data_IF_016570476553
#
_entry.id   IF_016570476553
#
_cell.length_a   1.000
_cell.length_b   1.000
_cell.length_c   1.000
_cell.angle_alpha   90.00
_cell.angle_beta   90.00
_cell.angle_gamma   90.00
#
_symmetry.space_group_name_H-M   'P 1'
#
loop_
_entity.id
_entity.type
_entity.pdbx_description
1 polymer ?
#
# COMPACT_ATOMS: atom_id res chain seq x y z
N UNK A 1 2.47 -26.93 -22.29
CA UNK A 1 2.90 -25.68 -20.98
C UNK A 1 2.63 -24.60 -20.79
N UNK A 2 1.67 -24.30 -19.72
CA UNK A 2 0.65 -23.33 -19.58
C UNK A 2 1.69 -21.95 -19.41
N UNK A 3 1.46 -20.86 -19.94
CA UNK A 3 1.97 -19.92 -19.54
C UNK A 3 1.64 -19.56 -17.79
N UNK A 4 2.39 -19.27 -17.41
CA UNK A 4 2.85 -19.09 -15.84
C UNK A 4 1.96 -18.18 -15.72
N UNK A 5 0.27 -18.65 -15.13
CA UNK A 5 -0.97 -17.69 -15.17
C UNK A 5 -0.48 -16.04 -14.97
N UNK A 6 -0.97 -15.84 -15.86
CA UNK A 6 -1.03 -14.08 -15.64
C UNK A 6 -1.66 -13.52 -14.18
N UNK A 7 -1.43 -12.74 -13.38
CA UNK A 7 -1.93 -12.01 -12.05
C UNK A 7 -3.41 -11.67 -12.64
N UNK A 8 -4.46 -11.66 -11.53
CA UNK A 8 -5.52 -11.72 -11.67
C UNK A 8 -5.88 -9.93 -11.68
N UNK A 9 -6.48 -8.76 -12.31
CA UNK A 9 -6.66 -7.48 -12.36
C UNK A 9 -6.66 -7.16 -11.06
N UNK A 10 -7.60 -7.98 -10.18
CA UNK A 10 -6.82 -7.34 -8.50
C UNK A 10 -5.73 -7.46 -8.17
N UNK A 11 -5.37 -9.05 -8.04
CA UNK A 11 -3.79 -9.16 -7.72
C UNK A 11 -2.54 -7.31 -8.53
N UNK A 12 -3.16 -7.18 -9.44
CA UNK A 12 -2.23 -6.63 -10.11
C UNK A 12 -2.63 -4.85 -9.77
N UNK A 13 -3.62 -4.61 -9.31
CA UNK A 13 -4.13 -3.24 -8.90
C UNK A 13 -3.33 -3.15 -7.58
N UNK A 14 -4.15 -4.33 -6.48
CA UNK A 14 -3.50 -4.42 -5.37
C UNK A 14 -1.78 -3.79 -5.00
N UNK A 15 -0.98 -4.63 -6.19
CA UNK A 15 0.22 -4.58 -6.02
C UNK A 15 0.40 -3.17 -6.70
N UNK A 16 -0.02 -2.41 -7.74
CA UNK A 16 -0.01 -0.69 -8.02
C UNK A 16 0.11 -0.01 -6.66
N UNK A 17 -1.41 -0.44 -5.43
CA UNK A 17 -1.33 0.24 -4.94
C UNK A 17 -0.18 0.82 -3.44
N UNK A 18 0.42 -0.59 -3.41
CA UNK A 18 1.24 -0.95 -2.55
C UNK A 18 2.58 0.19 -3.57
N UNK A 19 2.68 -0.32 -4.62
CA UNK A 19 3.89 0.57 -5.59
C UNK A 19 3.59 2.23 -5.02
N UNK A 20 2.26 2.58 -5.07
CA UNK A 20 1.89 4.00 -5.21
C UNK A 20 1.88 4.04 -4.20
N UNK A 21 2.26 3.38 -3.15
CA UNK A 21 1.88 3.62 -1.89
C UNK A 21 0.86 4.29 -1.02
N UNK A 22 -0.01 3.51 -1.71
CA UNK A 22 -1.48 4.41 -1.29
C UNK A 22 -2.02 4.67 0.53
N UNK A 23 -2.95 5.31 0.61
CA UNK A 23 -3.30 4.93 1.88
C UNK A 23 -4.55 3.83 2.05
N UNK A 24 -4.51 3.10 3.13
CA UNK A 24 -5.02 2.29 3.42
C UNK A 24 -6.93 2.39 3.17
N UNK A 25 -7.16 3.45 3.24
CA UNK A 25 -8.46 3.66 3.34
C UNK A 25 -8.73 4.23 1.88
N UNK A 26 -7.78 4.02 1.12
CA UNK A 26 -8.02 4.70 -0.67
C UNK A 26 -8.15 3.11 -1.04
N UNK A 27 -7.57 1.80 -0.89
CA UNK A 27 -7.05 0.44 -1.36
C UNK A 27 -8.22 -0.38 -1.89
N UNK A 28 -9.85 -0.16 -1.12
CA UNK A 28 -10.51 -0.80 -1.92
C UNK A 28 -11.78 0.16 -2.46
N UNK A 29 -11.99 1.41 -2.18
CA UNK A 29 -12.71 2.16 -3.45
C UNK A 29 -12.20 1.97 -4.30
N UNK A 30 -11.13 2.09 -4.63
CA UNK A 30 -10.03 1.25 -6.54
C UNK A 30 -10.10 2.79 -6.68
N UNK A 31 -9.29 2.90 -8.32
CA UNK A 31 -8.53 3.83 -8.87
C UNK A 31 -9.61 3.96 -10.25
N UNK A 32 -9.91 5.61 -10.44
CA UNK A 32 -10.33 5.59 -11.68
C UNK A 32 -8.87 6.32 -12.73
N UNK A 33 -8.90 5.87 -14.08
CA UNK A 33 -7.90 6.30 -14.80
C UNK A 33 -7.75 7.48 -15.09
N UNK A 34 -8.63 8.23 -14.66
CA UNK A 34 -8.74 10.08 -14.55
C UNK A 34 -9.43 10.23 -15.73
N UNK A 35 -9.64 9.62 -16.65
CA UNK A 35 -9.90 10.55 -18.01
C UNK A 35 -11.36 10.00 -18.59
N UNK A 36 -12.59 8.93 -17.73
CA UNK A 36 -13.47 8.67 -18.38
C UNK A 36 -13.53 6.92 -18.95
N UNK A 37 -12.12 6.61 -18.43
CA UNK A 37 -12.41 5.30 -18.65
C UNK A 37 -12.27 3.79 -18.08
N UNK A 38 -11.56 3.12 -17.34
CA UNK A 38 -11.69 2.25 -17.07
C UNK A 38 -12.10 2.15 -15.67
N UNK A 39 -12.86 2.13 -14.76
CA UNK A 39 -13.20 1.45 -12.89
C UNK A 39 -12.34 0.35 -12.74
N UNK A 40 -11.10 0.37 -12.11
CA UNK A 40 -10.64 -0.83 -11.70
C UNK A 40 -11.38 -0.99 -10.30
N UNK A 41 -11.76 -1.77 -9.72
CA UNK A 41 -12.31 -1.99 -8.48
C UNK A 41 -14.22 -0.94 -8.65
N UNK A 42 -15.07 -1.00 -7.45
CA UNK A 42 -14.44 -1.44 -5.78
C UNK A 42 -14.19 -2.75 -5.53
N UNK A 43 -13.35 -2.59 -4.76
CA UNK A 43 -12.91 -4.13 -4.20
C UNK A 43 -13.71 -4.88 -2.78
N UNK A 44 -14.05 -5.89 -2.48
CA UNK A 44 -14.44 -6.03 -1.24
C UNK A 44 -13.28 -6.06 -0.41
N UNK A 45 -13.28 -4.75 0.62
CA UNK A 45 -12.51 -4.56 1.70
C UNK A 45 -11.74 -5.95 2.88
N UNK A 46 -12.57 -7.18 2.67
CA UNK A 46 -12.20 -8.24 3.70
C UNK A 46 -10.88 -8.80 2.90
N UNK A 47 -11.34 -8.79 1.22
CA UNK A 47 -10.39 -9.20 0.45
C UNK A 47 -9.19 -8.31 0.16
N UNK A 48 -9.15 -7.40 -0.24
CA UNK A 48 -7.91 -6.59 0.24
C UNK A 48 -7.00 -6.89 1.22
N UNK A 49 -8.05 -7.10 2.37
CA UNK A 49 -7.20 -7.16 3.87
C UNK A 49 -6.74 -8.91 4.01
N UNK A 50 -6.75 -9.99 2.81
CA UNK A 50 -6.59 -11.18 3.03
C UNK A 50 -5.34 -11.01 2.16
N UNK A 51 -5.73 -10.09 0.86
CA UNK A 51 -4.52 -10.40 0.03
C UNK A 51 -3.05 -9.60 0.93
N UNK A 52 -3.36 -8.32 1.25
CA UNK A 52 -1.87 -7.34 2.34
C UNK A 52 -1.64 -8.02 3.33
N UNK A 53 -2.41 -9.05 3.99
CA UNK A 53 -1.41 -10.24 5.07
C UNK A 53 -1.14 -10.72 4.46
N UNK A 54 -1.36 -11.28 3.06
CA UNK A 54 -1.02 -12.65 3.13
C UNK A 54 1.16 -12.13 2.91
N UNK A 55 0.73 -11.04 1.59
CA UNK A 55 2.16 -10.14 1.69
C UNK A 55 2.62 -9.50 3.08
N UNK A 56 1.96 -9.50 3.52
CA UNK A 56 2.78 -9.37 4.92
C UNK A 56 3.51 -9.79 5.96
N UNK A 57 2.61 -11.00 5.87
CA UNK A 57 3.33 -11.89 6.29
C UNK A 57 4.34 -12.84 5.13
N UNK A 58 4.62 -13.08 4.67
CA UNK A 58 5.44 -13.04 3.29
C UNK A 58 6.64 -11.62 3.86
N UNK A 59 6.79 -11.08 4.22
CA UNK A 59 7.95 -10.27 4.21
C UNK A 59 7.90 -8.91 3.17
N UNK A 60 6.65 -8.93 2.09
CA UNK A 60 6.85 -8.23 0.74
C UNK A 60 6.34 -6.82 1.15
N UNK A 61 5.16 -6.27 2.03
CA UNK A 61 4.48 -5.29 2.11
C UNK A 61 5.06 -4.65 3.46
N UNK A 62 5.30 -3.36 3.71
CA UNK A 62 5.17 -3.06 5.17
C UNK A 62 4.22 -1.80 4.80
N UNK A 63 4.04 -1.17 6.44
CA UNK A 63 3.50 0.12 6.56
C UNK A 63 3.99 0.83 6.90
N UNK A 64 3.51 2.36 6.70
CA UNK A 64 4.48 3.54 7.24
C UNK A 64 3.09 4.80 7.60
N UNK A 65 3.55 5.49 8.62
CA UNK A 65 3.08 6.64 8.63
C UNK A 65 3.75 8.02 8.15
N UNK A 66 3.06 8.72 7.42
CA UNK A 66 3.51 10.10 6.79
C UNK A 66 4.00 11.11 8.12
N UNK A 67 5.03 11.55 7.72
CA UNK A 67 5.62 13.22 8.77
C UNK A 67 4.13 13.74 9.25
N UNK A 68 4.68 13.91 10.27
CA UNK A 68 3.48 15.02 10.93
C UNK A 68 3.16 16.25 10.19
N UNK A 69 2.06 16.68 10.00
CA UNK A 69 1.49 18.00 9.18
C UNK A 69 2.42 19.00 9.90
N UNK A 70 3.60 19.32 10.35
CA UNK A 70 4.20 20.05 11.64
C UNK A 70 5.59 20.07 11.14
N UNK A 71 5.69 19.04 10.55
CA UNK A 71 7.31 18.44 10.00
C UNK A 71 7.26 19.67 8.84
N UNK A 72 8.74 20.37 8.69
CA UNK A 72 9.04 21.34 8.13
C UNK A 72 9.19 20.52 6.61
N UNK A 73 8.46 21.15 5.53
CA UNK A 73 8.05 20.63 3.90
C UNK A 73 9.51 20.96 3.15
N UNK A 74 9.98 20.40 2.45
CA UNK A 74 10.81 20.74 1.81
C UNK A 74 10.49 21.56 1.07
N UNK A 75 11.81 22.83 0.79
CA UNK A 75 11.50 24.27 -0.09
C UNK A 75 12.15 24.08 -1.66
N UNK A 76 13.07 23.36 -1.40
CA UNK A 76 13.79 23.11 -2.87
C UNK A 76 13.96 21.59 -2.92
N UNK A 77 14.61 20.95 -4.30
CA UNK A 77 14.53 19.49 -4.58
C UNK A 77 15.66 19.04 -3.83
N UNK A 78 16.54 19.39 -2.92
CA UNK A 78 17.76 19.14 -2.46
C UNK A 78 17.30 18.75 -0.96
N UNK A 79 16.19 19.46 -0.49
CA UNK A 79 15.74 19.32 0.50
C UNK A 79 14.49 17.95 0.60
N UNK A 80 14.20 17.81 -0.81
CA UNK A 80 12.97 16.96 -1.27
C UNK A 80 13.55 15.81 -1.45
N UNK A 81 14.78 15.52 -1.99
CA UNK A 81 15.50 14.37 -1.46
C UNK A 81 15.57 13.60 -0.57
N UNK A 82 16.57 14.86 0.44
CA UNK A 82 16.61 14.88 1.75
C UNK A 82 15.55 14.05 3.05
N UNK A 83 14.28 14.51 2.41
CA UNK A 83 13.03 14.29 3.16
C UNK A 83 12.68 12.81 2.65
N UNK A 84 12.60 12.71 1.52
CA UNK A 84 12.19 11.09 0.98
C UNK A 84 12.85 10.04 1.44
N UNK A 85 14.77 10.48 2.04
CA UNK A 85 15.42 9.49 1.90
C UNK A 85 15.80 9.34 3.10
N UNK A 86 14.51 9.67 4.02
CA UNK A 86 14.52 9.13 5.88
C UNK A 86 14.23 7.98 5.73
N UNK A 87 14.66 7.25 6.94
CA UNK A 87 14.06 6.02 7.34
C UNK A 87 12.54 6.37 7.70
N UNK A 88 11.39 5.32 6.87
CA UNK A 88 10.34 5.44 7.36
C UNK A 88 9.92 4.81 8.24
N UNK A 89 8.99 5.63 9.35
CA UNK A 89 8.29 5.36 10.29
C UNK A 89 7.42 4.47 10.32
N UNK A 90 7.29 3.30 10.52
CA UNK A 90 6.13 2.03 10.61
C UNK A 90 5.97 2.06 12.11
N UNK A 91 4.73 1.54 12.33
CA UNK A 91 4.14 0.56 13.65
C UNK A 91 4.84 -0.84 13.97
N UNK A 92 4.88 -1.32 14.93
CA UNK A 92 5.93 -2.43 15.16
C UNK A 92 4.69 -3.80 14.52
N UNK A 93 5.58 -4.48 14.11
CA UNK A 93 4.90 -5.41 13.07
C UNK A 93 3.64 -6.05 13.36
N UNK A 94 3.77 -6.31 14.97
CA UNK A 94 2.07 -7.01 15.47
C UNK A 94 0.76 -5.88 15.57
N UNK A 95 1.57 -4.80 15.37
CA UNK A 95 0.70 -3.45 15.45
C UNK A 95 -0.07 -3.52 13.98
N UNK A 96 0.79 -2.54 12.92
CA UNK A 96 1.06 -3.20 11.53
C UNK A 96 -0.05 -4.09 10.54
N UNK A 97 0.05 -5.59 11.28
CA UNK A 97 -0.71 -6.73 11.37
C UNK A 97 -1.88 -6.74 11.71
N UNK A 98 -2.00 -5.84 12.96
CA UNK A 98 -3.77 -6.39 13.35
C UNK A 98 -4.23 -4.93 12.49
N UNK A 99 -3.89 -4.14 12.07
CA UNK A 99 -4.67 -2.97 11.58
C UNK A 99 -5.01 -3.83 9.96
N UNK A 100 -4.23 -4.32 9.18
CA UNK A 100 -4.06 -5.35 7.94
C UNK A 100 -5.49 -5.87 8.42
N UNK A 101 -5.38 -6.40 9.24
CA UNK A 101 -6.59 -7.83 9.49
C UNK A 101 -7.89 -6.88 10.09
N UNK A 102 -8.12 -5.40 9.94
CA UNK A 102 -9.47 -5.16 10.22
C UNK A 102 -9.50 -4.08 9.61
N UNK A 103 -9.93 -4.50 7.92
CA UNK A 103 -10.37 -3.61 7.00
C UNK A 103 -11.37 -2.34 7.48
N UNK A 104 -12.17 -3.00 8.35
CA UNK A 104 -13.79 -1.84 9.03
C UNK A 104 -12.91 -0.51 9.41
N UNK A 105 -11.65 -0.16 9.74
CA UNK A 105 -10.70 0.50 10.21
C UNK A 105 -10.10 1.34 9.00
N UNK A 106 -9.85 0.86 8.25
CA UNK A 106 -9.83 1.56 7.17
C UNK A 106 -10.59 3.12 6.19
N UNK A 107 -10.56 4.14 7.05
CA UNK A 107 -11.41 5.12 6.79
C UNK A 107 -10.77 6.19 6.75
N UNK A 108 -11.23 6.91 5.97
CA UNK A 108 -10.38 8.79 5.68
C UNK A 108 -10.58 9.37 6.96
N UNK A 109 -11.30 8.34 8.35
CA UNK A 109 -11.53 9.58 9.52
C UNK A 109 -10.60 8.63 10.22
N UNK A 110 -9.74 7.81 10.29
CA UNK A 110 -9.08 6.42 11.13
C UNK A 110 -7.69 6.93 10.94
N UNK A 111 -6.84 6.79 12.19
CA UNK A 111 -5.11 6.56 12.17
C UNK A 111 -4.59 5.76 11.28
N UNK A 112 -5.25 4.72 11.55
CA UNK A 112 -5.36 3.45 10.24
C UNK A 112 -5.42 3.30 9.29
N UNK A 113 -6.02 4.26 8.95
CA UNK A 113 -6.60 4.31 7.41
C UNK A 113 -5.66 5.39 6.61
N UNK A 114 -4.92 6.09 7.16
CA UNK A 114 -4.10 7.13 6.74
C UNK A 114 -2.09 6.60 6.93
N UNK A 115 -2.56 5.43 7.69
CA UNK A 115 -1.15 4.41 7.09
C UNK A 115 -1.24 4.49 5.60
N UNK A 116 0.71 4.16 5.16
CA UNK A 116 0.89 4.08 3.71
C UNK A 116 1.68 2.73 3.83
N UNK A 117 0.98 2.03 2.37
CA UNK A 117 1.82 0.70 2.05
C UNK A 117 2.99 1.08 1.64
N UNK A 118 3.97 0.14 1.69
CA UNK A 118 5.12 0.53 0.59
C UNK A 118 5.68 -1.38 0.35
N UNK A 119 6.38 -1.45 -0.75
CA UNK A 119 7.12 -2.25 -0.67
C UNK A 119 8.46 -2.56 0.27
N UNK A 120 8.37 -3.87 1.04
CA UNK A 120 9.55 -4.16 1.45
C UNK A 120 10.81 -3.93 1.34
N UNK A 121 12.27 -4.70 1.33
CA UNK A 121 13.11 -4.63 0.02
C UNK A 121 13.23 -5.96 -0.59
N UNK A 122 11.92 -6.87 0.04
CA UNK A 122 12.17 -8.69 -0.28
C UNK A 122 11.05 -7.99 -1.74
N UNK A 123 9.92 -7.61 -1.42
CA UNK A 123 8.82 -7.30 -2.60
C UNK A 123 9.24 -6.27 -3.46
N UNK A 124 10.18 -5.36 -3.73
CA UNK A 124 10.82 -5.08 -5.28
C UNK A 124 11.48 -6.20 -6.26
N UNK A 125 11.40 -7.35 -5.60
CA UNK A 125 11.93 -8.21 -6.46
C UNK A 125 10.64 -8.39 -7.74
N UNK A 126 11.27 -8.42 -8.80
CA UNK A 126 10.10 -8.92 -10.18
C UNK A 126 9.21 -9.71 -10.04
N UNK A 127 9.55 -10.94 -9.09
CA UNK A 127 8.43 -11.83 -8.70
C UNK A 127 8.06 -11.45 -7.80
N UNK A 128 8.23 -10.78 -6.69
CA UNK A 128 7.58 -10.75 -5.57
C UNK A 128 5.91 -10.41 -5.60
N UNK A 129 5.35 -10.05 -6.36
CA UNK A 129 3.87 -9.72 -6.61
C UNK A 129 2.92 -10.91 -6.72
N UNK A 130 4.00 -11.99 -6.99
CA UNK A 130 3.33 -13.53 -8.04
C UNK A 130 3.38 -14.65 -7.18
N UNK A 131 3.87 -14.36 -6.05
CA UNK A 131 4.54 -15.22 -4.47
C UNK A 131 3.32 -15.19 -3.42
#
# INVERSE_FOLDING_TARGET
MQPLDEPTEFVEQMYLAVVEESWLWEVPLGVPDGHGGYEHGPWDPAECSRQLVTWFDAGLVELYADPPDDAPRPRDLREWRAWNGRPRVGPAAEVARAVLTDPARWTGASEAGFLRLSLSSAGRGLDAAWT
#
